data_IF_706092646778
#
_entry.id   IF_706092646778
#
_cell.length_a   1.000
_cell.length_b   1.000
_cell.length_c   1.000
_cell.angle_alpha   90.00
_cell.angle_beta   90.00
_cell.angle_gamma   90.00
#
_symmetry.space_group_name_H-M   'P 1'
#
loop_
_entity.id
_entity.type
_entity.pdbx_description
1 polymer ?
#
# COMPACT_ATOMS: atom_id res chain seq x y z
N UNK A 1 -12.81 -18.64 17.28
CA UNK A 1 -13.37 -17.19 17.11
C UNK A 1 -13.18 -16.94 18.80
N UNK A 2 -12.77 -15.39 19.49
CA UNK A 2 -12.60 -15.27 20.83
C UNK A 2 -12.72 -14.24 20.97
N UNK A 3 -14.48 -14.72 21.25
CA UNK A 3 -15.38 -12.92 20.56
C UNK A 3 -15.37 -11.68 22.32
N UNK A 4 -14.33 -11.98 23.32
CA UNK A 4 -14.03 -11.29 24.55
C UNK A 4 -12.39 -10.58 24.57
N UNK A 5 -13.31 -8.91 25.07
CA UNK A 5 -11.84 -8.34 24.93
C UNK A 5 -10.82 -8.43 25.24
N UNK A 6 -9.59 -8.51 25.20
CA UNK A 6 -8.65 -9.05 25.76
C UNK A 6 -7.95 -10.90 25.25
N UNK A 7 -9.08 -11.31 25.04
CA UNK A 7 -8.52 -12.57 24.54
C UNK A 7 -8.38 -12.51 22.97
N UNK A 8 -7.05 -13.18 22.53
CA UNK A 8 -6.01 -13.15 21.47
C UNK A 8 -7.68 -13.68 20.12
N UNK A 9 -7.59 -13.11 19.16
CA UNK A 9 -8.60 -13.54 18.09
C UNK A 9 -7.86 -13.40 16.72
N UNK A 10 -8.07 -14.20 15.91
CA UNK A 10 -7.97 -14.35 14.27
C UNK A 10 -8.61 -13.04 13.55
N UNK A 11 -8.21 -12.53 12.54
CA UNK A 11 -8.79 -11.99 11.36
C UNK A 11 -9.16 -12.99 9.94
N UNK A 12 -9.69 -12.24 9.50
CA UNK A 12 -9.60 -12.61 7.69
C UNK A 12 -8.64 -12.01 7.29
N UNK A 13 -7.67 -13.17 6.34
CA UNK A 13 -6.76 -12.20 5.84
C UNK A 13 -7.40 -12.63 4.61
N UNK A 14 -7.41 -11.19 3.82
CA UNK A 14 -7.64 -10.84 2.25
C UNK A 14 -7.07 -10.54 1.54
N UNK A 15 -6.91 -12.28 0.63
CA UNK A 15 -5.48 -12.26 -0.64
C UNK A 15 -5.90 -11.41 -1.90
N UNK A 16 -5.53 -10.06 -2.45
CA UNK A 16 -5.76 -9.21 -2.73
C UNK A 16 -4.70 -8.88 -3.85
N UNK A 17 -5.04 -8.82 -5.20
CA UNK A 17 -3.98 -8.60 -6.46
C UNK A 17 -4.64 -8.19 -7.24
N UNK A 18 -3.78 -7.54 -8.35
CA UNK A 18 -4.24 -7.51 -9.95
C UNK A 18 -3.72 -7.89 -11.12
N UNK A 19 -4.65 -8.44 -12.22
CA UNK A 19 -4.49 -9.22 -12.91
C UNK A 19 -5.30 -8.73 -13.92
N UNK A 20 -4.52 -8.85 -15.76
CA UNK A 20 -5.19 -8.23 -16.76
C UNK A 20 -6.42 -9.56 -16.85
N UNK A 21 -7.06 -9.51 -18.08
CA UNK A 21 -7.80 -10.37 -18.54
C UNK A 21 -6.96 -11.10 -19.34
N UNK A 22 -6.25 -11.33 -19.94
CA UNK A 22 -4.81 -12.15 -20.12
C UNK A 22 -4.24 -13.12 -19.30
N UNK A 23 -4.39 -13.13 -18.02
CA UNK A 23 -4.06 -13.68 -16.95
C UNK A 23 -2.39 -13.42 -16.39
N UNK A 24 -1.81 -11.97 -16.68
CA UNK A 24 -1.05 -11.17 -16.16
C UNK A 24 -0.95 -10.40 -14.87
N UNK A 25 -0.33 -11.02 -13.66
CA UNK A 25 -0.16 -10.49 -12.48
C UNK A 25 0.43 -9.11 -12.06
N UNK A 26 -0.72 -7.80 -12.26
CA UNK A 26 0.29 -7.21 -12.30
C UNK A 26 1.47 -5.95 -10.92
N UNK A 27 1.20 -6.76 -9.86
CA UNK A 27 2.18 -7.10 -8.62
C UNK A 27 3.33 -8.54 -8.54
N UNK A 28 3.32 -9.00 -9.70
CA UNK A 28 4.14 -10.08 -9.88
C UNK A 28 5.47 -9.12 -10.38
N UNK A 29 6.98 -9.22 -9.93
CA UNK A 29 8.08 -8.73 -10.40
C UNK A 29 8.16 -9.25 -11.79
N UNK A 30 8.76 -8.79 -12.86
CA UNK A 30 8.96 -9.51 -14.12
C UNK A 30 10.27 -9.36 -14.17
N UNK A 31 11.29 -10.30 -15.30
CA UNK A 31 12.51 -10.45 -15.64
C UNK A 31 13.35 -9.33 -16.14
N UNK A 32 12.52 -8.40 -17.11
CA UNK A 32 13.03 -7.54 -18.00
C UNK A 32 12.41 -6.04 -16.64
N UNK A 33 13.56 -5.32 -17.44
CA UNK A 33 13.24 -3.58 -17.21
C UNK A 33 11.99 -2.97 -17.03
N UNK A 34 11.22 -3.48 -17.82
CA UNK A 34 10.09 -2.80 -18.51
C UNK A 34 9.04 -3.59 -17.15
N UNK A 35 9.52 -5.01 -17.40
CA UNK A 35 8.45 -5.49 -16.45
C UNK A 35 8.17 -5.27 -15.32
N UNK A 36 9.66 -5.02 -14.39
CA UNK A 36 9.80 -4.19 -13.40
C UNK A 36 9.34 -3.03 -12.93
N UNK A 37 9.23 -1.81 -14.20
CA UNK A 37 8.66 -0.75 -13.74
C UNK A 37 7.66 -1.09 -13.73
N UNK A 38 6.78 -1.85 -14.25
CA UNK A 38 5.61 -2.08 -14.52
C UNK A 38 5.07 -2.66 -13.26
N UNK A 39 5.77 -3.16 -12.76
CA UNK A 39 5.48 -3.86 -11.06
C UNK A 39 5.70 -2.58 -9.86
N UNK A 40 6.56 -1.91 -10.33
CA UNK A 40 6.54 -0.97 -9.17
C UNK A 40 5.90 0.60 -9.58
N UNK A 41 5.24 0.38 -10.81
CA UNK A 41 4.31 1.77 -11.07
C UNK A 41 2.55 0.82 -10.00
N UNK A 42 2.40 -0.78 -10.21
CA UNK A 42 1.32 -1.28 -10.16
C UNK A 42 1.59 -0.71 -8.29
N UNK A 43 2.34 -1.35 -7.35
CA UNK A 43 2.63 -1.48 -6.36
C UNK A 43 2.66 0.15 -5.71
N UNK A 44 3.18 0.92 -6.43
CA UNK A 44 3.20 2.52 -5.32
C UNK A 44 2.19 2.61 -5.60
N UNK A 45 1.14 2.31 -6.84
CA UNK A 45 0.33 3.43 -7.09
C UNK A 45 -0.97 2.87 -5.60
N UNK A 46 -1.08 1.05 -5.45
CA UNK A 46 -1.73 0.42 -4.00
C UNK A 46 -1.37 1.05 -2.83
N UNK A 47 0.07 1.15 -2.35
CA UNK A 47 0.82 1.81 -1.25
C UNK A 47 0.18 3.57 -1.57
N UNK A 48 -0.03 3.89 -2.35
CA UNK A 48 -0.40 5.48 -2.14
C UNK A 48 -1.74 5.30 -1.83
N UNK A 49 -2.38 4.61 -2.56
CA UNK A 49 -4.60 4.47 -2.04
C UNK A 49 -4.47 4.25 -1.17
N UNK A 50 -3.72 3.10 -0.44
CA UNK A 50 -3.74 2.87 1.09
C UNK A 50 -3.35 3.99 1.80
N UNK A 51 -2.43 4.67 1.89
CA UNK A 51 -2.22 6.13 2.44
C UNK A 51 -2.94 7.41 1.96
N UNK A 52 -3.58 7.77 1.12
CA UNK A 52 -4.78 8.57 0.93
C UNK A 52 -5.66 8.40 1.36
N UNK A 53 -6.23 6.90 1.42
CA UNK A 53 -7.48 6.39 2.08
C UNK A 53 -7.36 5.86 3.29
N UNK A 54 -6.79 5.94 4.24
CA UNK A 54 -6.04 5.67 5.40
C UNK A 54 -7.02 5.47 6.34
N UNK A 55 -7.98 6.53 6.71
CA UNK A 55 -9.13 6.52 7.25
C UNK A 55 -10.35 5.86 7.19
N UNK A 56 -10.78 5.62 5.81
CA UNK A 56 -11.51 4.96 5.12
C UNK A 56 -11.31 3.56 4.89
N UNK A 57 -10.50 3.09 4.61
CA UNK A 57 -9.55 1.39 5.01
C UNK A 57 -9.70 1.07 6.89
N UNK A 58 -9.72 2.41 7.74
CA UNK A 58 -9.89 2.48 8.89
C UNK A 58 -11.34 2.18 9.12
N UNK A 59 -12.06 2.97 8.51
CA UNK A 59 -13.79 2.65 8.99
C UNK A 59 -14.17 1.43 8.38
N UNK A 60 -13.68 0.96 7.26
CA UNK A 60 -14.38 -0.09 6.31
C UNK A 60 -13.75 -1.77 7.35
N UNK A 61 -13.00 -1.26 8.60
CA UNK A 61 -12.79 -2.65 8.89
C UNK A 61 -13.59 -2.73 10.42
N UNK A 62 -13.94 -1.48 11.00
CA UNK A 62 -14.33 -1.01 12.30
C UNK A 62 -15.87 -1.89 12.37
N UNK A 63 -16.02 -2.55 13.28
CA UNK A 63 -17.46 -3.14 13.53
C UNK A 63 -18.01 -3.22 15.32
N UNK A 64 -19.05 -3.84 15.66
CA UNK A 64 -18.74 -3.94 16.94
C UNK A 64 -18.88 -5.06 17.28
N UNK A 65 -18.09 -5.90 16.44
CA UNK A 65 -17.31 -7.56 16.36
C UNK A 65 -16.36 -7.31 16.24
N UNK A 66 -15.51 -6.47 15.93
CA UNK A 66 -14.03 -6.28 15.80
C UNK A 66 -13.11 -5.05 16.38
N UNK A 67 -14.13 -3.84 16.77
CA UNK A 67 -13.23 -2.96 17.60
C UNK A 67 -12.35 -3.15 18.41
N UNK A 68 -13.47 -3.79 19.30
CA UNK A 68 -12.60 -4.11 20.55
C UNK A 68 -11.96 -5.07 20.77
N UNK A 69 -11.43 -5.63 19.48
CA UNK A 69 -10.35 -6.45 19.31
C UNK A 69 -9.05 -5.97 18.52
N UNK A 70 -9.06 -4.82 17.92
CA UNK A 70 -8.05 -4.70 17.23
C UNK A 70 -7.01 -3.98 18.54
N UNK A 71 -5.81 -4.50 17.54
CA UNK A 71 -4.53 -3.82 17.89
C UNK A 71 -4.28 -5.38 19.39
N UNK A 72 -5.01 -6.20 19.46
CA UNK A 72 -4.84 -6.83 21.18
C UNK A 72 -3.52 -8.56 20.21
N UNK A 73 -2.90 -8.77 21.36
CA UNK A 73 -2.02 -10.12 20.46
C UNK A 73 -2.55 -11.06 19.27
N UNK A 74 -2.23 -10.86 18.49
CA UNK A 74 -3.13 -12.27 17.50
C UNK A 74 -4.19 -11.54 17.02
N UNK A 75 -4.88 -10.45 17.55
CA UNK A 75 -6.32 -9.73 16.75
C UNK A 75 -5.81 -8.89 15.62
N UNK A 76 -6.68 -8.56 14.91
CA UNK A 76 -6.52 -7.99 13.31
C UNK A 76 -5.27 -6.17 13.95
N UNK A 77 -5.13 -5.79 13.28
CA UNK A 77 -3.77 -4.46 13.28
C UNK A 77 -4.78 -3.40 13.51
N UNK A 78 -4.67 -2.56 15.11
CA UNK A 78 -5.68 -1.34 15.03
C UNK A 78 -5.20 -0.32 14.01
N UNK A 79 -3.98 -0.41 13.38
CA UNK A 79 -3.90 0.78 12.49
C UNK A 79 -3.20 0.55 11.26
N UNK A 80 -3.98 0.81 10.00
CA UNK A 80 -3.56 0.34 8.55
C UNK A 80 -2.19 0.79 8.34
N UNK A 81 -1.31 0.07 8.60
CA UNK A 81 0.15 0.46 7.69
C UNK A 81 0.22 -0.59 7.11
N UNK A 82 1.38 -0.59 5.61
CA UNK A 82 2.24 -1.29 5.14
C UNK A 82 3.47 -1.93 5.01
N UNK A 83 3.34 -3.06 5.04
CA UNK A 83 4.57 -4.32 5.23
C UNK A 83 4.93 -3.72 3.60
N UNK A 84 6.24 -4.06 3.47
CA UNK A 84 6.55 -4.29 2.01
C UNK A 84 7.96 -5.34 2.05
N UNK A 85 8.61 -5.69 3.14
CA UNK A 85 9.76 -6.56 3.32
C UNK A 85 11.38 -5.32 3.27
N UNK A 86 12.23 -5.69 3.73
CA UNK A 86 13.38 -4.60 3.57
C UNK A 86 13.87 -4.86 2.28
N UNK A 87 13.55 -5.71 1.53
CA UNK A 87 14.60 -5.46 -0.18
C UNK A 87 13.01 -4.33 -0.57
N UNK A 88 12.04 -4.60 -0.86
CA UNK A 88 11.15 -3.77 -1.71
C UNK A 88 10.83 -2.42 -1.12
N UNK A 89 11.56 -2.26 -0.13
CA UNK A 89 11.62 -1.26 1.22
C UNK A 89 13.09 -0.95 0.25
N UNK A 90 13.94 -1.54 0.49
CA UNK A 90 15.10 -0.83 -0.04
C UNK A 90 14.99 0.00 -1.57
N UNK A 91 14.25 -1.00 -2.49
CA UNK A 91 14.47 -0.91 -3.62
C UNK A 91 14.05 0.91 -3.88
N UNK A 92 12.37 0.61 -3.14
CA UNK A 92 11.80 2.34 -3.46
C UNK A 92 12.68 3.44 -2.81
N UNK A 93 13.44 3.12 -1.60
CA UNK A 93 13.82 4.20 -1.32
C UNK A 93 15.42 4.72 -2.03
N UNK A 94 16.06 3.33 -2.54
CA UNK A 94 16.99 3.97 -3.60
C UNK A 94 16.12 4.92 -4.95
N UNK A 95 14.69 4.19 -5.61
CA UNK A 95 14.26 5.40 -6.41
C UNK A 95 13.92 6.49 -6.14
N UNK A 96 13.61 6.79 -4.57
CA UNK A 96 13.05 7.90 -4.44
C UNK A 96 14.72 8.98 -4.34
N UNK A 97 15.75 8.48 -3.96
CA UNK A 97 17.03 9.42 -3.56
C UNK A 97 17.61 9.21 -4.89
N UNK A 98 17.16 8.27 -5.96
CA UNK A 98 18.18 8.65 -7.60
C UNK A 98 17.93 9.85 -7.59
N UNK A 99 18.80 10.56 -8.69
CA UNK A 99 18.90 11.98 -9.09
C UNK A 99 18.20 11.19 -10.82
N UNK A 100 17.56 12.47 -11.48
CA UNK A 100 17.02 12.10 -12.58
C UNK A 100 18.00 13.37 -12.90
N UNK A 101 19.08 12.87 -13.70
CA UNK A 101 19.71 13.49 -14.27
C UNK A 101 19.49 13.86 -16.07
N UNK A 102 18.81 15.39 -16.74
CA UNK A 102 18.28 15.80 -17.39
C UNK A 102 18.60 15.23 -18.95
N UNK A 103 20.10 14.70 -18.74
CA UNK A 103 21.35 14.57 -20.38
C UNK A 103 21.10 12.92 -20.65
N UNK A 104 20.63 12.42 -19.52
CA UNK A 104 20.73 10.91 -20.09
C UNK A 104 19.23 10.36 -20.79
N UNK A 105 19.99 9.67 -21.52
CA UNK A 105 18.49 8.72 -22.64
C UNK A 105 18.02 8.12 -21.33
N UNK A 106 16.66 8.57 -21.44
CA UNK A 106 15.73 7.66 -19.91
C UNK A 106 14.79 6.61 -20.46
N UNK A 107 15.27 5.16 -20.04
CA UNK A 107 14.32 3.83 -20.60
C UNK A 107 14.48 3.48 -19.18
N UNK A 108 13.72 2.46 -18.70
CA UNK A 108 13.27 1.56 -17.89
C UNK A 108 14.39 0.80 -17.63
N UNK A 109 15.24 0.37 -18.68
CA UNK A 109 16.66 -0.59 -18.64
C UNK A 109 17.92 0.32 -17.43
N UNK A 110 17.79 1.93 -17.86
CA UNK A 110 18.42 2.92 -17.24
C UNK A 110 18.10 2.64 -15.66
N UNK A 111 16.75 3.50 -15.24
CA UNK A 111 15.87 3.59 -14.12
C UNK A 111 16.71 2.24 -13.38
N UNK A 112 16.18 0.93 -13.35
CA UNK A 112 17.26 0.37 -12.77
C UNK A 112 18.35 0.19 -12.68
N UNK A 113 19.42 0.33 -13.41
CA UNK A 113 20.43 0.38 -13.48
C UNK A 113 21.42 1.49 -12.85
N UNK A 114 20.72 2.18 -12.95
CA UNK A 114 21.25 3.49 -12.30
C UNK A 114 20.88 3.86 -10.81
N UNK A 115 19.21 2.86 -10.29
CA UNK A 115 19.23 2.65 -8.70
C UNK A 115 19.87 1.03 -8.19
N UNK A 116 21.34 0.84 -9.05
CA UNK A 116 22.16 0.08 -8.52
C UNK A 116 20.74 -1.37 -8.84
N UNK A 117 19.81 -1.65 -9.20
CA UNK A 117 18.82 -2.59 -9.06
C UNK A 117 18.98 -3.28 -10.25
N UNK A 118 19.78 -4.41 -10.24
CA UNK A 118 20.13 -4.88 -11.75
C UNK A 118 18.96 -6.21 -11.98
N UNK A 119 18.60 -6.60 -10.40
CA UNK A 119 17.28 -7.79 -10.40
C UNK A 119 16.82 -7.80 -9.65
N UNK A 120 15.57 -7.24 -9.79
CA UNK A 120 14.52 -6.87 -8.58
C UNK A 120 13.73 -8.66 -8.52
N UNK A 121 13.85 -9.99 -9.76
CA UNK A 121 13.16 -10.74 -9.54
C UNK A 121 13.89 -12.07 -8.42
N UNK A 122 15.38 -11.80 -8.01
CA UNK A 122 16.31 -12.27 -7.42
C UNK A 122 16.17 -12.03 -5.41
N UNK A 123 15.27 -10.70 -5.53
CA UNK A 123 15.73 -10.09 -4.02
C UNK A 123 13.99 -10.25 -3.50
N UNK A 124 13.35 -10.43 -4.19
CA UNK A 124 12.00 -11.03 -3.76
C UNK A 124 11.34 -12.46 -4.13
N UNK A 125 13.02 -13.27 -4.13
CA UNK A 125 12.58 -15.03 -3.86
C UNK A 125 12.86 -15.35 -2.22
N UNK A 126 13.30 -14.31 -1.65
CA UNK A 126 14.23 -15.22 -0.19
C UNK A 126 13.38 -13.74 1.16
N UNK A 127 11.90 -13.40 0.26
CA UNK A 127 11.14 -12.51 1.76
C UNK A 127 10.42 -13.36 2.21
N UNK A 128 10.93 -14.54 3.19
CA UNK A 128 10.74 -15.20 4.69
C UNK A 128 9.90 -14.18 5.62
N UNK A 129 10.41 -13.50 5.63
CA UNK A 129 10.07 -12.37 6.59
C UNK A 129 8.46 -12.11 6.67
N UNK A 130 7.77 -13.28 7.40
CA UNK A 130 5.86 -12.53 7.27
C UNK A 130 6.17 -11.46 8.93
N UNK A 131 6.18 -9.92 8.26
CA UNK A 131 5.43 -9.13 9.57
C UNK A 131 3.70 -9.43 9.47
N UNK A 132 3.64 -10.35 11.14
CA UNK A 132 2.22 -10.79 10.82
C UNK A 132 1.43 -9.74 11.73
N UNK A 133 2.54 -8.80 12.61
CA UNK A 133 1.19 -7.65 12.87
C UNK A 133 0.73 -6.40 11.95
N UNK A 134 1.20 -6.82 10.63
CA UNK A 134 1.10 -5.35 9.75
C UNK A 134 -0.66 -5.47 9.11
N UNK A 135 -1.55 -4.36 8.92
CA UNK A 135 -2.48 -4.96 8.60
C UNK A 135 -2.33 -4.83 7.00
N UNK A 136 -1.77 -4.28 6.49
CA UNK A 136 -1.55 -4.48 5.02
C UNK A 136 -0.46 -4.86 4.11
N UNK A 137 0.07 -6.24 4.46
CA UNK A 137 1.25 -6.76 3.70
C UNK A 137 1.78 -7.41 2.16
N UNK A 138 2.74 -6.62 1.94
CA UNK A 138 2.87 -7.24 0.19
C UNK A 138 3.17 -8.63 0.75
N UNK A 139 3.39 -9.40 -0.20
CA UNK A 139 3.73 -10.76 -0.02
C UNK A 139 3.93 -11.84 -1.34
N UNK A 140 4.64 -10.82 -2.33
CA UNK A 140 6.11 -11.29 -3.26
C UNK A 140 4.84 -10.87 -4.70
N UNK A 141 3.59 -11.10 -4.99
CA UNK A 141 3.18 -10.98 -5.92
C UNK A 141 1.39 -10.38 -5.64
N UNK A 142 1.19 -10.41 -4.51
CA UNK A 142 -0.01 -9.64 -3.96
C UNK A 142 0.05 -9.31 -2.51
N UNK A 143 -1.13 -8.44 -2.04
CA UNK A 143 -1.46 -8.01 -0.99
C UNK A 143 -1.82 -9.35 0.11
N UNK A 144 -2.42 -9.06 1.70
CA UNK A 144 -3.03 -9.07 2.64
C UNK A 144 -3.59 -8.34 3.02
N UNK A 145 -4.99 -8.19 3.01
CA UNK A 145 -5.62 -7.37 3.99
C UNK A 145 -5.64 -7.67 4.98
N UNK A 146 -5.12 -8.00 6.17
CA UNK A 146 -5.31 -8.38 7.79
C UNK A 146 -6.31 -8.05 8.76
N UNK A 147 -7.09 -6.73 8.55
CA UNK A 147 -7.56 -6.47 9.48
C UNK A 147 -8.90 -6.33 9.68
N UNK A 148 -9.78 -7.34 9.23
CA UNK A 148 -10.91 -7.77 8.85
C UNK A 148 -11.08 -8.71 9.96
N UNK A 149 -12.15 -8.69 11.04
CA UNK A 149 -12.38 -9.83 12.05
C UNK A 149 -13.09 -10.66 11.59
N UNK A 150 -12.95 -12.03 12.36
CA UNK A 150 -12.93 -13.11 12.07
C UNK A 150 -14.86 -12.89 11.54
N UNK A 151 -15.59 -12.73 12.32
CA UNK A 151 -16.81 -12.44 12.07
C UNK A 151 -17.41 -11.57 11.42
N UNK A 152 -16.90 -10.85 10.56
CA UNK A 152 -17.08 -9.38 10.15
C UNK A 152 -17.09 -10.38 8.27
N UNK A 153 -18.01 -9.75 7.91
CA UNK A 153 -18.10 -9.51 6.04
C UNK A 153 -16.54 -8.84 5.48
N UNK A 154 -15.62 -9.14 4.69
CA UNK A 154 -14.72 -8.60 3.90
C UNK A 154 -15.38 -7.71 2.94
N UNK A 155 -16.21 -7.77 2.25
CA UNK A 155 -16.87 -7.09 1.29
C UNK A 155 -16.64 -5.34 1.09
N UNK A 156 -17.06 -4.52 2.83
CA UNK A 156 -16.84 -3.23 3.00
C UNK A 156 -15.69 -2.96 2.66
N UNK A 157 -14.76 -3.68 3.10
CA UNK A 157 -13.49 -3.55 3.24
C UNK A 157 -12.45 -3.46 1.37
N UNK A 158 -13.12 -4.75 1.55
CA UNK A 158 -12.78 -5.01 -0.34
C UNK A 158 -13.29 -4.04 -1.54
N UNK A 159 -14.27 -3.42 -1.04
CA UNK A 159 -15.07 -2.27 -1.77
C UNK A 159 -14.11 -0.91 -2.47
N UNK A 160 -13.51 -0.80 -0.45
CA UNK A 160 -13.11 0.59 -0.36
C UNK A 160 -11.87 0.32 -1.08
N UNK A 161 -10.94 -0.45 -0.93
CA UNK A 161 -9.65 -0.88 -1.20
C UNK A 161 -9.58 -1.03 -2.86
N UNK A 162 -10.45 -1.89 -3.42
CA UNK A 162 -11.16 -1.59 -5.19
C UNK A 162 -10.84 0.29 -5.10
N UNK A 163 -11.81 0.84 -4.96
CA UNK A 163 -12.32 1.90 -5.26
C UNK A 163 -11.04 3.03 -5.56
N UNK A 164 -10.28 2.41 -3.87
CA UNK A 164 -9.27 3.74 -3.38
C UNK A 164 -8.15 3.12 -4.48
N UNK A 165 -8.03 2.32 -4.91
CA UNK A 165 -7.02 1.82 -5.75
C UNK A 165 -7.03 2.06 -7.30
N UNK A 166 -8.59 2.28 -7.86
CA UNK A 166 -8.75 2.85 -8.93
C UNK A 166 -9.18 4.33 -9.15
N UNK A 167 -9.14 4.97 -7.71
CA UNK A 167 -9.44 6.27 -7.96
C UNK A 167 -7.72 6.76 -8.13
N UNK A 168 -6.83 6.50 -7.79
CA UNK A 168 -5.54 6.47 -7.28
C UNK A 168 -5.00 6.43 -8.99
N UNK A 169 -5.22 5.32 -9.90
CA UNK A 169 -4.93 4.91 -11.08
C UNK A 169 -5.11 6.18 -11.95
N UNK A 170 -6.53 6.44 -11.76
CA UNK A 170 -6.93 7.23 -12.34
C UNK A 170 -6.05 8.74 -12.32
N UNK A 171 -5.81 9.32 -11.37
CA UNK A 171 -5.29 10.58 -10.89
C UNK A 171 -3.62 10.45 -11.07
N UNK A 172 -3.15 9.28 -11.24
CA UNK A 172 -1.61 8.70 -11.79
C UNK A 172 -1.61 8.83 -13.30
N UNK A 173 -2.16 8.00 -13.82
CA UNK A 173 -2.53 8.32 -15.80
C UNK A 173 -3.19 9.83 -15.69
N UNK A 174 -3.68 10.56 -15.12
CA UNK A 174 -3.88 12.38 -15.50
C UNK A 174 -2.46 12.40 -15.10
N UNK A 175 -1.93 12.56 -14.08
CA UNK A 175 -0.51 13.64 -13.71
C UNK A 175 0.19 13.03 -14.90
N UNK A 176 0.74 11.56 -15.45
CA UNK A 176 1.54 10.97 -16.32
C UNK A 176 1.18 11.91 -17.74
N UNK A 177 -0.29 11.61 -17.91
CA UNK A 177 -0.51 12.36 -19.27
C UNK A 177 -0.29 13.67 -19.45
N UNK A 178 -0.54 14.83 -18.00
CA UNK A 178 -0.15 16.09 -18.17
C UNK A 178 1.39 16.05 -18.34
N UNK A 179 2.37 15.18 -17.84
CA UNK A 179 3.53 15.58 -17.97
C UNK A 179 4.19 14.78 -19.67
N UNK A 180 3.56 14.07 -20.38
CA UNK A 180 3.97 13.90 -21.44
C UNK A 180 3.38 14.53 -22.79
N UNK A 181 2.31 15.29 -22.51
CA UNK A 181 1.70 16.63 -23.05
C UNK A 181 2.62 17.86 -23.28
N UNK A 182 3.45 18.35 -21.72
CA UNK A 182 4.22 19.07 -21.75
C UNK A 182 5.57 18.90 -22.26
N UNK A 183 5.33 17.64 -23.16
CA UNK A 183 6.72 17.18 -23.55
C UNK A 183 7.74 16.22 -23.00
N UNK A 184 7.48 15.43 -21.49
CA UNK A 184 8.35 14.82 -21.10
C UNK A 184 7.84 13.51 -21.62
N UNK A 185 9.15 12.44 -21.99
CA UNK A 185 9.13 11.21 -22.14
C UNK A 185 8.49 10.73 -21.39
N UNK A 186 7.86 9.32 -21.83
CA UNK A 186 6.69 8.86 -21.06
C UNK A 186 7.50 7.78 -19.97
N UNK A 187 8.23 7.52 -20.31
CA UNK A 187 9.05 6.75 -19.08
C UNK A 187 10.17 7.62 -17.98
N UNK A 188 9.86 8.68 -18.33
CA UNK A 188 10.35 9.82 -17.65
C UNK A 188 9.44 10.01 -16.68
N UNK A 189 8.16 10.48 -17.10
CA UNK A 189 7.00 10.82 -16.67
C UNK A 189 6.55 9.95 -15.70
N UNK A 190 6.55 9.09 -16.03
CA UNK A 190 5.75 7.77 -15.15
C UNK A 190 6.95 7.47 -13.84
N UNK A 191 8.56 7.62 -13.95
CA UNK A 191 9.47 7.97 -12.94
C UNK A 191 9.27 8.89 -11.98
N UNK A 192 9.54 10.42 -12.46
CA UNK A 192 9.39 11.50 -11.39
C UNK A 192 7.56 11.44 -10.91
N UNK A 193 6.82 10.75 -11.93
CA UNK A 193 5.52 10.53 -10.85
C UNK A 193 5.39 9.51 -9.59
N UNK A 194 6.63 8.24 -9.34
CA UNK A 194 6.59 7.44 -8.84
C UNK A 194 7.21 8.07 -7.64
N UNK A 195 8.50 8.64 -7.75
CA UNK A 195 9.12 9.20 -7.21
C UNK A 195 8.54 10.11 -6.26
N UNK A 196 7.60 11.18 -6.42
CA UNK A 196 6.19 11.87 -5.91
C UNK A 196 6.28 11.11 -4.78
N UNK A 197 5.18 10.21 -5.93
CA UNK A 197 4.18 9.09 -4.73
C UNK A 197 4.77 8.46 -3.72
N UNK A 198 6.26 7.78 -4.05
CA UNK A 198 7.15 7.23 -2.97
C UNK A 198 7.17 8.25 -1.79
N UNK A 199 7.57 9.00 -1.90
CA UNK A 199 7.86 10.57 -1.08
C UNK A 199 6.54 10.86 -0.31
N UNK A 200 5.37 11.42 -0.81
CA UNK A 200 4.55 11.16 -0.08
C UNK A 200 3.55 10.25 0.56
N UNK A 201 3.48 8.68 0.24
CA UNK A 201 3.05 7.98 1.13
C UNK A 201 4.02 7.16 1.87
N UNK A 202 5.54 7.73 2.10
CA UNK A 202 6.19 6.93 2.87
C UNK A 202 5.66 6.55 4.87
N UNK A 203 4.74 8.01 5.04
CA UNK A 203 4.09 7.49 6.70
C UNK A 203 3.60 6.17 6.17
N UNK A 204 2.73 5.44 5.33
CA UNK A 204 2.16 4.20 5.82
C UNK A 204 2.88 2.85 6.00
N UNK A 205 4.54 3.44 5.15
CA UNK A 205 5.47 1.83 5.03
C UNK A 205 5.90 1.88 6.32
N UNK A 206 5.30 0.46 6.90
CA UNK A 206 6.22 0.10 8.33
C UNK A 206 6.45 -1.29 8.27
N UNK A 207 7.48 -1.71 8.90
CA UNK A 207 8.10 -3.43 9.09
C UNK A 207 8.26 -3.65 10.17
N UNK A 208 8.12 -3.03 11.04
CA UNK A 208 8.06 -3.54 12.78
C UNK A 208 6.76 -4.43 13.50
N UNK A 209 7.00 -4.18 14.40
CA UNK A 209 5.84 -4.53 14.92
C UNK A 209 5.01 -3.88 15.75
N UNK A 210 3.42 -4.00 14.89
CA UNK A 210 2.21 -3.42 14.50
C UNK A 210 1.51 -3.09 16.07
N UNK A 211 1.60 -3.96 16.89
CA UNK A 211 1.01 -3.68 18.28
C UNK A 211 1.76 -2.95 19.40
N UNK A 212 3.08 -2.49 18.75
CA UNK A 212 3.79 -2.23 20.51
C UNK A 212 3.25 -0.74 20.28
N UNK A 213 3.44 0.53 21.94
CA UNK A 213 2.90 1.84 22.24
C UNK A 213 3.60 2.28 21.22
N UNK A 214 5.19 1.82 21.02
CA UNK A 214 6.21 3.28 20.46
C UNK A 214 5.59 2.93 18.75
N UNK A 215 4.91 2.19 17.82
CA UNK A 215 4.53 2.15 17.08
C UNK A 215 2.89 3.10 16.53
N UNK A 216 2.18 2.91 17.80
CA UNK A 216 1.21 3.84 18.11
C UNK A 216 1.35 5.12 18.28
N UNK A 217 2.45 5.49 18.57
CA UNK A 217 2.84 6.96 19.22
C UNK A 217 3.32 7.70 17.90
N UNK A 218 4.71 6.06 17.17
CA UNK A 218 5.02 6.59 15.58
C UNK A 218 4.21 7.21 14.58
N UNK A 219 2.87 5.95 14.70
CA UNK A 219 2.05 6.66 13.57
C UNK A 219 1.36 7.23 13.72
N UNK A 220 1.00 7.74 14.82
CA UNK A 220 0.07 9.34 15.45
C UNK A 220 1.24 10.48 14.80
N UNK A 221 2.43 10.56 14.76
CA UNK A 221 3.24 11.23 14.47
C UNK A 221 3.49 11.11 12.76
N UNK A 222 3.24 10.32 12.34
CA UNK A 222 3.26 10.11 10.99
C UNK A 222 1.93 10.89 10.21
N UNK A 223 0.82 10.87 11.29
CA UNK A 223 -1.13 11.25 10.33
C UNK A 223 -2.00 10.33 10.18
N UNK A 224 -1.03 9.00 10.54
CA UNK A 224 -2.11 7.61 10.18
C UNK A 224 -3.02 7.62 11.09
N UNK A 225 -4.17 7.17 10.42
CA UNK A 225 -5.82 6.84 11.96
C UNK A 225 -5.26 5.78 12.94
N UNK A 226 -5.40 7.37 13.65
CA UNK A 226 -5.20 6.06 15.52
C UNK A 226 -6.28 5.91 15.85
N UNK A 227 -7.50 6.47 15.60
CA UNK A 227 -8.92 6.34 16.34
C UNK A 227 -9.32 5.04 16.27
N UNK A 228 -10.01 4.96 17.94
CA UNK A 228 -10.08 3.94 18.62
C UNK A 228 -11.88 3.78 18.95
N UNK A 229 -12.16 4.80 18.92
CA UNK A 229 -13.72 5.36 18.84
C UNK A 229 -14.58 4.89 17.52
N UNK A 230 -15.52 3.69 17.66
CA UNK A 230 -15.87 3.79 16.34
C UNK A 230 -16.32 4.32 15.93
N UNK A 231 -17.74 5.07 16.54
CA UNK A 231 -18.57 5.95 16.08
C UNK A 231 -17.47 7.17 15.46
N UNK A 232 -16.52 7.73 16.04
CA UNK A 232 -15.47 8.99 15.37
C UNK A 232 -15.28 8.22 13.97
N UNK A 233 -14.72 7.06 13.69
CA UNK A 233 -13.76 6.63 12.89
C UNK A 233 -15.14 6.30 11.55
N UNK A 234 -16.07 6.20 11.61
CA UNK A 234 -17.18 6.35 10.52
C UNK A 234 -17.58 7.23 10.19
N UNK A 235 -17.15 8.49 10.75
CA UNK A 235 -16.97 9.92 10.21
C UNK A 235 -16.19 10.17 9.14
N UNK A 236 -15.11 8.88 8.86
CA UNK A 236 -14.51 9.08 7.77
C UNK A 236 -14.97 8.79 6.47
N UNK A 237 -16.24 8.00 6.40
CA UNK A 237 -17.41 8.10 5.48
C UNK A 237 -17.88 9.39 4.48
N UNK A 238 -17.91 9.97 5.28
CA UNK A 238 -18.27 11.80 5.35
C UNK A 238 -16.88 12.77 4.88
N UNK A 239 -16.03 12.06 5.28
CA UNK A 239 -14.74 13.26 4.64
C UNK A 239 -15.14 13.60 3.21
N UNK A 240 -14.81 14.65 2.58
CA UNK A 240 -15.14 15.13 0.80
C UNK A 240 -13.99 13.65 0.20
N UNK A 241 -12.94 13.77 0.68
CA UNK A 241 -12.00 12.86 -0.06
C UNK A 241 -13.18 11.44 -0.27
N UNK A 242 -13.34 11.02 0.29
CA UNK A 242 -14.51 9.63 0.51
C UNK A 242 -15.49 9.90 -0.57
N UNK A 243 -16.48 10.96 -0.36
CA UNK A 243 -17.34 11.18 -1.17
C UNK A 243 -17.16 11.20 -2.35
N UNK A 244 -16.27 11.72 -2.81
CA UNK A 244 -15.23 12.21 -4.38
C UNK A 244 -15.39 11.33 -4.69
N UNK A 245 -14.51 10.06 -4.16
CA UNK A 245 -14.12 8.55 -4.40
C UNK A 245 -14.94 8.05 -5.13
N UNK A 246 -16.08 7.88 -4.31
CA UNK A 246 -17.48 7.00 -4.66
C UNK A 246 -18.22 7.92 -5.84
N UNK A 247 -18.43 8.66 -5.84
CA UNK A 247 -19.13 9.63 -6.70
C UNK A 247 -18.59 9.37 -8.32
#
# INVERSE_FOLDING_TARGET
>A
EKPFKGINGSGKHNNWSLGTDTGVNLLSPGKTASENLQFITFLVNVISAGHKHNGLLKAAIMSATNSHRLGANEAPPAIISTFLGTQVSAVLDKLEASRSDSAIRFNAKNVFKMSGISHIPALLRDNTDRNRTSAFAFTGNRFELRAVGSSDNCAEAMIVLNTAVADEFTAFRERVDARIEAGVRKEKAIYEELKSMIRSSRAIRFDGNGYSEEWRAEAARRGLDCETCAPRVFDRYLDPSSVEMFA
#
